data_IF_153870110552
#
_entry.id   IF_153870110552
#
_cell.length_a   1.000
_cell.length_b   1.000
_cell.length_c   1.000
_cell.angle_alpha   90.00
_cell.angle_beta   90.00
_cell.angle_gamma   90.00
#
_symmetry.space_group_name_H-M   'P 1'
#
loop_
_entity.id
_entity.type
_entity.pdbx_description
1 polymer ?
#
# COMPACT_ATOMS: atom_id res chain seq x y z
N UNK A 1 10.94 -23.34 -17.82
CA UNK A 1 11.44 -22.60 -16.58
C UNK A 1 10.36 -21.45 -17.13
N UNK A 2 9.39 -21.25 -15.85
CA UNK A 2 8.58 -19.83 -16.12
C UNK A 2 9.21 -18.73 -16.04
N UNK A 3 10.20 -17.78 -16.74
CA UNK A 3 10.93 -16.88 -16.45
C UNK A 3 10.45 -15.63 -16.23
N UNK A 4 8.69 -15.59 -16.07
CA UNK A 4 8.15 -14.31 -15.44
C UNK A 4 6.96 -15.33 -14.73
N UNK A 5 7.82 -14.60 -13.47
CA UNK A 5 6.41 -14.97 -12.32
C UNK A 5 5.26 -14.31 -12.46
N UNK A 6 4.66 -14.19 -13.58
CA UNK A 6 3.45 -13.68 -13.87
C UNK A 6 2.16 -13.99 -12.86
N UNK A 7 1.91 -15.30 -12.24
CA UNK A 7 0.85 -15.47 -11.86
C UNK A 7 1.01 -15.22 -10.26
N UNK A 8 1.85 -14.84 -10.15
CA UNK A 8 2.50 -14.17 -8.25
C UNK A 8 2.80 -13.00 -8.36
N UNK A 9 2.76 -12.27 -9.48
CA UNK A 9 3.46 -10.75 -9.78
C UNK A 9 1.78 -9.96 -9.37
N UNK A 10 2.09 -9.23 -7.97
CA UNK A 10 0.95 -8.36 -7.45
C UNK A 10 0.58 -7.56 -8.53
N UNK A 11 1.56 -6.66 -9.18
CA UNK A 11 1.21 -5.77 -10.18
C UNK A 11 0.47 -6.40 -11.42
N UNK A 12 1.12 -7.76 -12.12
CA UNK A 12 0.16 -8.40 -12.96
C UNK A 12 -1.23 -8.48 -12.64
N UNK A 13 -1.30 -9.08 -11.40
CA UNK A 13 -2.76 -9.63 -10.40
C UNK A 13 -3.77 -8.25 -10.46
N UNK A 14 -3.11 -7.15 -10.04
CA UNK A 14 -3.96 -5.33 -9.88
C UNK A 14 -4.63 -5.33 -11.59
N UNK A 15 -3.15 -5.50 -12.70
CA UNK A 15 -3.49 -4.77 -14.07
C UNK A 15 -4.89 -5.63 -14.71
N UNK A 16 -4.69 -7.02 -14.29
CA UNK A 16 -5.87 -8.31 -14.44
C UNK A 16 -7.38 -7.66 -14.12
N UNK A 17 -7.16 -7.38 -12.94
CA UNK A 17 -8.20 -6.69 -12.09
C UNK A 17 -9.62 -5.70 -12.53
N UNK A 18 -8.25 -4.64 -12.60
CA UNK A 18 -8.86 -3.67 -12.96
C UNK A 18 -8.89 -3.58 -14.81
N UNK A 19 -8.78 -4.49 -15.89
CA UNK A 19 -8.74 -4.85 -17.10
C UNK A 19 -10.07 -5.37 -16.87
N UNK A 20 -10.48 -6.46 -16.01
CA UNK A 20 -11.66 -6.82 -15.84
C UNK A 20 -12.70 -6.39 -15.61
N UNK A 21 -12.13 -5.13 -14.06
CA UNK A 21 -13.61 -4.43 -14.01
C UNK A 21 -14.00 -3.34 -15.39
N UNK A 22 -12.89 -2.84 -15.71
CA UNK A 22 -12.92 -2.23 -17.42
C UNK A 22 -13.48 -2.94 -18.33
N UNK A 23 -14.00 -4.24 -18.75
CA UNK A 23 -14.38 -4.86 -19.66
C UNK A 23 -15.73 -5.19 -19.59
N UNK A 24 -16.08 -4.94 -18.26
CA UNK A 24 -17.46 -5.54 -17.41
C UNK A 24 -18.26 -4.07 -17.83
N UNK A 25 -17.69 -2.97 -17.36
CA UNK A 25 -18.34 -1.57 -17.26
C UNK A 25 -18.43 -1.53 -18.73
N UNK A 26 -17.61 -1.71 -19.83
CA UNK A 26 -17.80 -1.83 -21.56
C UNK A 26 -18.96 -2.69 -21.91
N UNK A 27 -18.91 -3.79 -21.53
CA UNK A 27 -19.83 -4.64 -22.14
C UNK A 27 -21.17 -4.37 -21.63
N UNK A 28 -21.63 -4.00 -20.10
CA UNK A 28 -22.98 -3.82 -19.73
C UNK A 28 -23.24 -2.43 -20.10
N UNK A 29 -22.47 -1.17 -20.75
CA UNK A 29 -22.61 0.07 -21.53
C UNK A 29 -22.90 -0.41 -22.74
N UNK A 30 -22.62 -1.35 -23.83
CA UNK A 30 -22.85 -1.57 -24.63
C UNK A 30 -24.11 -2.32 -25.39
N UNK A 31 -24.88 -3.00 -24.41
CA UNK A 31 -25.95 -3.62 -24.26
C UNK A 31 -27.43 -2.46 -25.32
N UNK A 32 -27.17 -1.21 -24.14
CA UNK A 32 -27.66 -0.46 -24.44
C UNK A 32 -27.93 0.73 -25.76
N UNK A 33 -28.26 0.19 -26.53
CA UNK A 33 -28.16 0.60 -28.07
C UNK A 33 -29.48 1.47 -27.90
N UNK A 34 -29.52 2.16 -27.59
CA UNK A 34 -30.48 3.32 -27.18
C UNK A 34 -29.47 4.63 -26.54
N UNK A 35 -29.84 5.68 -27.82
CA UNK A 35 -29.06 7.01 -27.55
C UNK A 35 -29.50 8.21 -26.55
N UNK A 36 -30.02 7.31 -25.07
CA UNK A 36 -30.53 8.30 -23.74
C UNK A 36 -28.86 7.87 -23.11
N UNK A 37 -27.84 6.96 -23.12
CA UNK A 37 -26.65 7.67 -22.60
C UNK A 37 -25.65 8.86 -22.81
N UNK A 38 -26.02 9.19 -23.99
CA UNK A 38 -25.33 10.58 -23.88
C UNK A 38 -25.85 12.12 -23.09
N UNK A 39 -26.19 11.56 -22.28
CA UNK A 39 -26.69 12.85 -20.96
C UNK A 39 -26.54 11.71 -19.86
N UNK A 40 -26.10 10.94 -19.66
CA UNK A 40 -26.01 10.49 -18.17
C UNK A 40 -24.33 9.23 -18.15
N UNK A 41 -23.10 10.03 -17.77
CA UNK A 41 -22.25 9.68 -17.08
C UNK A 41 -22.13 8.65 -16.35
N UNK A 42 -23.11 8.17 -15.91
CA UNK A 42 -23.26 6.38 -14.92
C UNK A 42 -23.92 5.34 -15.55
N UNK A 43 -24.03 5.17 -16.54
CA UNK A 43 -25.08 3.80 -17.37
C UNK A 43 -24.95 2.53 -15.95
N UNK A 44 -25.72 1.92 -16.95
CA UNK A 44 -25.57 0.34 -15.86
C UNK A 44 -24.66 -0.38 -15.84
N UNK A 45 -23.12 -0.22 -16.44
CA UNK A 45 -22.37 -0.71 -16.39
C UNK A 45 -21.43 -0.23 -15.17
N UNK A 46 -21.45 0.81 -14.64
CA UNK A 46 -21.34 1.45 -13.82
C UNK A 46 -21.57 0.88 -12.64
N UNK A 47 -23.03 0.76 -12.19
CA UNK A 47 -23.57 0.23 -11.28
C UNK A 47 -23.53 -1.02 -11.03
N UNK A 48 -23.27 -2.23 -12.04
CA UNK A 48 -23.10 -3.08 -11.50
C UNK A 48 -21.31 -3.18 -11.28
N UNK A 49 -20.26 -2.46 -12.02
CA UNK A 49 -19.18 -2.68 -11.22
C UNK A 49 -19.05 -2.70 -9.96
N UNK A 50 -19.35 -1.04 -9.52
CA UNK A 50 -19.62 -0.31 -8.21
C UNK A 50 -20.15 -1.12 -7.44
N UNK A 51 -21.39 -2.52 -7.48
CA UNK A 51 -21.84 -3.52 -7.02
C UNK A 51 -21.01 -4.74 -6.66
N UNK A 52 -20.54 -4.89 -7.78
CA UNK A 52 -19.36 -5.91 -7.87
C UNK A 52 -18.14 -5.53 -6.88
N UNK A 53 -17.74 -4.43 -7.04
CA UNK A 53 -16.64 -4.51 -6.33
C UNK A 53 -16.53 -3.89 -4.53
N UNK A 54 -17.75 -3.91 -4.50
CA UNK A 54 -18.63 -3.95 -3.05
C UNK A 54 -18.31 -5.15 -2.41
N UNK A 55 -18.99 -5.72 -3.06
CA UNK A 55 -19.44 -7.29 -2.81
C UNK A 55 -18.27 -8.23 -2.81
N UNK A 56 -17.09 -8.08 -3.59
CA UNK A 56 -15.74 -8.45 -3.52
C UNK A 56 -14.98 -7.76 -2.05
N UNK A 57 -15.46 -6.56 -1.82
CA UNK A 57 -14.62 -5.97 -0.96
C UNK A 57 -15.24 -6.49 0.79
N UNK A 58 -16.34 -6.78 0.53
CA UNK A 58 -17.04 -7.00 2.25
C UNK A 58 -17.00 -8.60 2.13
N UNK A 59 -16.63 -9.46 0.81
CA UNK A 59 -16.50 -11.03 1.67
C UNK A 59 -15.03 -11.26 1.57
N UNK A 60 -14.50 -10.40 1.04
CA UNK A 60 -12.73 -10.90 1.46
C UNK A 60 -11.66 -9.87 2.27
N UNK A 61 -12.61 -8.85 2.72
CA UNK A 61 -11.61 -7.75 3.79
C UNK A 61 -12.37 -7.26 4.75
N UNK A 62 -11.72 -8.22 5.63
CA UNK A 62 -11.77 -8.19 7.52
C UNK A 62 -11.58 -6.76 7.74
N UNK A 63 -12.66 -5.91 7.45
CA UNK A 63 -12.39 -4.38 8.05
C UNK A 63 -11.93 -4.02 9.56
N UNK A 64 -12.30 -5.10 10.09
CA UNK A 64 -12.14 -4.71 11.79
C UNK A 64 -10.53 -5.24 12.38
N UNK A 65 -9.62 -6.60 11.12
CA UNK A 65 -8.77 -6.59 10.82
C UNK A 65 -8.04 -5.68 10.55
N UNK A 66 -8.07 -4.87 9.52
CA UNK A 66 -7.50 -3.83 8.69
C UNK A 66 -7.48 -2.68 10.11
N UNK A 67 -8.33 -2.25 10.81
CA UNK A 67 -8.80 -1.39 11.78
C UNK A 67 -7.80 -1.65 12.78
N UNK A 68 -7.78 -3.38 13.35
CA UNK A 68 -6.78 -3.58 14.45
C UNK A 68 -5.81 -3.35 13.80
N UNK A 69 -4.86 -3.89 12.77
CA UNK A 69 -3.60 -4.06 12.42
C UNK A 69 -3.28 -2.42 11.89
N UNK A 70 -3.01 -1.64 12.70
CA UNK A 70 -2.06 -0.24 12.43
C UNK A 70 -1.29 -0.38 11.82
N UNK A 71 -0.70 -0.43 10.35
CA UNK A 71 0.43 -1.01 10.03
C UNK A 71 1.61 0.33 9.57
N UNK A 72 0.80 1.47 10.10
CA UNK A 72 1.41 2.86 9.91
C UNK A 72 2.61 3.33 11.03
N UNK A 73 3.39 2.45 11.07
CA UNK A 73 4.31 2.31 11.72
C UNK A 73 5.02 4.11 11.75
N UNK A 74 5.09 4.82 11.11
CA UNK A 74 5.70 5.80 10.95
C UNK A 74 4.72 6.97 11.87
N UNK A 75 3.67 6.92 10.86
CA UNK A 75 2.64 7.83 11.92
C UNK A 75 2.47 7.28 13.05
N UNK A 76 2.71 5.96 13.72
CA UNK A 76 2.62 6.10 15.03
C UNK A 76 3.98 6.87 16.09
N UNK A 77 5.09 6.57 15.21
CA UNK A 77 6.46 6.89 15.84
C UNK A 77 6.96 8.04 15.81
N UNK A 78 5.98 9.06 14.39
CA UNK A 78 6.05 10.64 14.39
C UNK A 78 5.15 11.46 15.04
N UNK A 79 4.13 10.85 15.50
CA UNK A 79 3.18 11.13 16.88
C UNK A 79 4.19 11.11 18.49
N UNK A 80 4.51 9.64 18.31
CA UNK A 80 5.30 9.66 19.80
C UNK A 80 6.12 10.36 19.77
N UNK A 81 7.41 11.05 18.84
CA UNK A 81 8.28 11.89 18.98
C UNK A 81 8.08 13.33 18.96
N UNK A 82 6.83 13.46 18.65
CA UNK A 82 6.08 14.88 18.59
C UNK A 82 5.69 15.20 19.78
N UNK A 83 4.86 13.90 20.22
CA UNK A 83 4.72 14.54 21.30
C UNK A 83 5.31 14.62 22.90
N UNK A 84 6.65 13.58 22.64
CA UNK A 84 7.67 13.00 23.65
C UNK A 84 9.10 14.36 23.67
N UNK A 85 8.81 14.43 22.10
CA UNK A 85 10.45 15.47 22.32
C UNK A 85 10.25 16.32 21.73
N UNK A 86 8.99 17.02 21.04
CA UNK A 86 8.47 18.60 20.23
C UNK A 86 9.52 18.19 18.50
N UNK A 87 10.24 17.16 18.50
CA UNK A 87 10.47 17.50 16.71
C UNK A 87 10.10 15.90 16.12
N UNK A 88 10.10 16.31 14.71
CA UNK A 88 9.52 15.05 13.62
C UNK A 88 10.93 14.02 13.77
N UNK A 89 10.61 12.46 13.36
CA UNK A 89 11.42 11.79 13.56
C UNK A 89 12.79 11.71 11.93
N UNK A 90 13.80 11.14 12.67
CA UNK A 90 15.15 11.80 11.63
C UNK A 90 15.33 10.32 10.95
N UNK A 91 15.64 10.15 10.00
CA UNK A 91 15.92 9.03 8.85
C UNK A 91 17.79 9.55 8.75
N UNK A 92 18.43 8.20 8.35
CA UNK A 92 19.95 7.78 7.93
C UNK A 92 18.95 8.33 6.46
N UNK A 93 20.39 8.85 5.46
CA UNK A 93 20.19 8.37 4.21
C UNK A 93 20.49 6.71 3.37
N UNK A 94 19.40 6.35 2.77
CA UNK A 94 19.15 5.27 2.47
C UNK A 94 20.73 4.60 1.65
N UNK A 95 20.98 3.53 2.34
CA UNK A 95 22.28 2.76 2.15
C UNK A 95 21.61 1.32 1.01
N UNK A 96 22.36 1.50 -0.33
CA UNK A 96 21.88 0.54 -1.34
C UNK A 96 22.82 -0.67 -1.45
N UNK A 97 22.19 -1.66 -1.04
CA UNK A 97 22.98 -2.86 -1.49
C UNK A 97 22.17 -4.11 -2.89
N UNK A 98 22.95 -4.53 -2.92
CA UNK A 98 22.57 -5.85 -4.35
C UNK A 98 22.24 -5.11 -5.73
N UNK A 99 22.09 -5.66 -7.00
CA UNK A 99 22.41 -5.56 -7.77
C UNK A 99 20.72 -4.80 -8.74
N UNK A 100 20.75 -4.56 -10.25
CA UNK A 100 20.09 -3.83 -10.42
C UNK A 100 18.39 -4.18 -10.81
N UNK A 101 17.95 -5.43 -10.28
CA UNK A 101 17.28 -6.23 -9.97
C UNK A 101 16.71 -6.31 -8.21
N UNK A 102 17.91 -6.60 -7.50
CA UNK A 102 17.11 -7.07 -6.11
C UNK A 102 18.05 -6.01 -5.11
N UNK A 103 17.57 -4.78 -5.61
CA UNK A 103 17.80 -3.39 -4.30
C UNK A 103 17.33 -3.82 -3.17
N UNK A 104 18.54 -3.38 -2.36
CA UNK A 104 17.77 -3.32 -0.75
C UNK A 104 18.56 -2.01 -0.17
N UNK A 105 16.93 -1.08 0.60
CA UNK A 105 17.45 -0.10 1.11
C UNK A 105 17.47 -0.28 2.58
N UNK A 106 19.54 0.01 3.15
CA UNK A 106 18.75 -0.34 4.56
C UNK A 106 18.70 1.49 5.02
N UNK A 107 17.48 1.61 6.04
CA UNK A 107 17.00 2.82 7.06
C UNK A 107 17.14 2.47 8.60
N UNK A 108 17.90 3.77 8.86
CA UNK A 108 17.62 3.97 10.37
C UNK A 108 17.34 5.31 10.96
N UNK A 109 16.73 5.10 12.12
CA UNK A 109 15.52 6.38 12.81
C UNK A 109 16.65 6.76 14.04
N UNK A 110 16.89 7.50 13.53
CA UNK A 110 17.48 8.79 14.77
C UNK A 110 17.02 9.10 15.61
N UNK A 111 17.72 9.20 17.03
CA UNK A 111 16.81 9.86 18.07
C UNK A 111 17.13 11.29 17.88
N UNK A 112 16.60 12.23 18.85
CA UNK A 112 17.47 13.82 18.92
C UNK A 112 18.76 14.03 19.20
N UNK A 113 19.61 13.04 19.87
CA UNK A 113 20.90 13.03 19.65
C UNK A 113 21.53 12.30 18.45
N UNK A 114 21.00 11.97 17.16
CA UNK A 114 21.43 11.00 16.30
C UNK A 114 22.39 9.80 16.26
N UNK A 115 21.72 9.79 17.49
CA UNK A 115 21.49 7.98 17.88
C UNK A 115 21.04 7.15 16.96
N UNK A 116 21.16 6.33 16.28
CA UNK A 116 20.33 5.13 15.70
C UNK A 116 19.64 4.53 16.77
N UNK A 117 18.51 4.15 16.90
CA UNK A 117 17.43 3.40 17.96
C UNK A 117 16.71 2.54 17.19
N UNK A 118 16.69 2.21 15.97
CA UNK A 118 16.47 1.24 14.86
C UNK A 118 16.11 1.09 13.57
N UNK A 119 16.33 -0.25 12.86
CA UNK A 119 16.93 0.03 11.78
C UNK A 119 16.05 -1.06 10.66
N UNK A 120 15.51 -0.22 9.30
CA UNK A 120 14.99 -1.63 8.72
C UNK A 120 15.35 -1.28 7.38
N UNK A 121 15.36 -2.50 6.70
CA UNK A 121 15.84 -3.40 5.36
C UNK A 121 14.31 -3.70 4.74
N UNK A 122 14.25 -3.53 3.39
CA UNK A 122 13.23 -3.37 2.49
C UNK A 122 13.60 -3.24 0.71
N UNK A 123 13.02 -3.72 -0.04
CA UNK A 123 13.18 -3.73 -1.83
C UNK A 123 12.68 -2.24 -1.87
N UNK A 124 12.48 -1.33 -1.29
CA UNK A 124 12.23 0.04 -1.61
C UNK A 124 12.58 0.87 0.07
N UNK A 125 12.78 2.37 -0.22
CA UNK A 125 12.93 3.25 0.56
C UNK A 125 12.08 3.28 1.41
N UNK A 126 10.63 3.41 0.96
CA UNK A 126 9.11 3.19 1.86
C UNK A 126 8.64 2.01 2.49
N UNK A 127 9.27 1.12 2.21
CA UNK A 127 9.56 -0.47 3.14
C UNK A 127 10.44 -0.90 4.35
N UNK A 128 11.76 0.07 3.68
CA UNK A 128 12.82 -0.05 4.51
C UNK A 128 12.30 1.11 5.92
N UNK A 129 11.60 2.66 5.36
CA UNK A 129 11.59 3.43 6.49
C UNK A 129 10.54 2.54 7.50
N UNK A 130 9.24 2.24 7.44
CA UNK A 130 8.50 1.47 7.67
C UNK A 130 8.72 0.34 8.35
N UNK A 131 9.84 -0.57 8.35
CA UNK A 131 10.29 -1.49 8.91
C UNK A 131 11.32 -1.17 10.08
N UNK A 132 12.11 -0.04 9.85
CA UNK A 132 13.06 0.89 10.74
C UNK A 132 11.98 1.62 11.47
N UNK A 133 10.48 2.19 11.41
CA UNK A 133 9.59 2.60 12.51
C UNK A 133 9.16 1.44 13.42
N UNK A 134 8.95 0.21 12.94
CA UNK A 134 8.79 -0.93 13.18
C UNK A 134 9.62 -1.10 14.54
N UNK A 135 10.55 -1.42 14.03
CA UNK A 135 11.61 -1.69 14.74
C UNK A 135 11.95 -1.06 16.08
N UNK A 136 12.12 0.41 15.99
CA UNK A 136 11.79 1.74 16.80
C UNK A 136 10.95 1.21 17.72
N UNK A 137 9.68 1.21 17.44
CA UNK A 137 8.62 1.06 18.29
C UNK A 137 8.57 -0.19 18.86
N UNK A 138 9.13 -1.05 18.87
CA UNK A 138 9.40 -2.43 19.34
C UNK A 138 11.07 -2.32 20.63
N UNK A 139 11.62 -1.59 19.89
CA UNK A 139 12.42 -1.10 21.34
C UNK A 139 11.97 -0.28 22.18
N UNK A 140 11.48 0.52 21.85
CA UNK A 140 10.78 1.74 23.01
C UNK A 140 9.70 0.94 23.78
N UNK A 141 9.12 -0.50 23.00
CA UNK A 141 8.12 -1.16 24.01
C UNK A 141 7.23 -0.21 24.08
N UNK A 142 6.83 0.21 22.70
CA UNK A 142 5.38 0.79 22.36
C UNK A 142 4.54 0.00 21.56
N UNK A 143 4.96 -1.23 21.09
CA UNK A 143 4.17 -2.36 20.25
C UNK A 143 5.00 -3.56 20.46
#
# INVERSE_FOLDING_TARGET
>A
EDKCKGRTSQHILEDMFEAFVGAMFLDFNEIDNYNLLDKFYSGIGYQICEKFIVNVIEEHVDFSELILKNNNYREQLNRYFSETYGCPIKFTEPEVDGGLNDKLYTVSVLDDKDICIGTGVGKSKKKAEQYACKDTLKNLKLV
#
